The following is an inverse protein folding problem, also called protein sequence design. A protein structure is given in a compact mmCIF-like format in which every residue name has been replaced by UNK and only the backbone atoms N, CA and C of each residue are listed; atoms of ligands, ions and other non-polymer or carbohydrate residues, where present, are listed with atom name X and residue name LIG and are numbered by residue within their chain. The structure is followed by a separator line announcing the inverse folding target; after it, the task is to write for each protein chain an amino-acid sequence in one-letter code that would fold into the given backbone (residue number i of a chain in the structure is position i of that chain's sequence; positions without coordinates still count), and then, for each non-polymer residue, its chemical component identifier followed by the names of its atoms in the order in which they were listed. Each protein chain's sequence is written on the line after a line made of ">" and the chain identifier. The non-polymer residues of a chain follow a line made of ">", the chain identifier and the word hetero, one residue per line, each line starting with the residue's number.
data_IF_141981157706
#
_entry.id   IF_141981157706
#
_cell.length_a   1.000
_cell.length_b   1.000
_cell.length_c   1.000
_cell.angle_alpha   90.00
_cell.angle_beta   90.00
_cell.angle_gamma   90.00
#
_symmetry.space_group_name_H-M   'P 1'
#
loop_
_entity.id
_entity.type
_entity.pdbx_description
1 polymer ?
#
# COMPACT_ATOMS: atom_id res chain seq x y z
N UNK A 1 9.95 -1.03 18.82
CA UNK A 1 9.21 0.14 17.82
C UNK A 1 9.97 0.48 16.42
N UNK A 2 11.50 -0.22 16.06
CA UNK A 2 11.90 -0.61 14.79
C UNK A 2 11.23 -1.38 13.83
N UNK A 3 10.69 -2.50 14.20
CA UNK A 3 10.14 -3.59 13.27
C UNK A 3 8.77 -2.65 13.04
N UNK A 4 7.93 -2.53 13.74
CA UNK A 4 6.69 -1.59 13.64
C UNK A 4 6.91 -0.28 12.10
N UNK A 5 7.64 0.37 12.36
CA UNK A 5 7.89 1.22 11.87
C UNK A 5 8.16 0.90 9.66
N UNK A 6 9.10 -0.12 10.23
CA UNK A 6 9.56 -1.10 9.08
C UNK A 6 8.28 -1.56 8.37
N UNK A 7 7.00 -2.28 9.02
CA UNK A 7 5.96 -2.84 8.65
C UNK A 7 4.66 -2.11 7.97
N UNK A 8 4.69 -1.00 8.97
CA UNK A 8 3.31 0.04 8.43
C UNK A 8 3.38 0.42 6.95
N UNK A 9 4.51 0.59 5.78
CA UNK A 9 4.22 0.92 4.97
C UNK A 9 3.20 -0.53 4.14
N UNK A 10 3.62 -1.53 4.46
CA UNK A 10 3.17 -2.85 4.06
C UNK A 10 1.56 -3.09 4.67
N UNK A 11 1.62 -3.03 5.85
CA UNK A 11 0.25 -2.64 6.38
C UNK A 11 -0.53 -2.00 5.47
N UNK A 12 -0.33 -0.70 5.33
CA UNK A 12 -0.87 0.42 4.73
C UNK A 12 -1.07 0.09 3.19
N UNK A 13 -0.39 -0.97 2.28
CA UNK A 13 -0.40 -1.24 0.88
C UNK A 13 -1.26 -2.51 1.05
N UNK A 14 -1.38 -3.04 1.65
CA UNK A 14 -2.06 -4.53 2.08
C UNK A 14 -3.61 -4.47 2.08
N UNK A 15 -4.29 -3.30 3.24
CA UNK A 15 -5.09 -2.53 3.29
C UNK A 15 -5.92 -2.05 2.39
N UNK A 16 -5.00 -1.19 1.09
CA UNK A 16 -5.62 -0.89 0.27
C UNK A 16 -6.15 -1.69 -1.02
N UNK A 17 -4.98 -3.23 -1.37
CA UNK A 17 -5.36 -4.11 -1.98
C UNK A 17 -6.67 -4.49 -1.43
N UNK A 18 -6.67 -5.09 -0.23
CA UNK A 18 -7.87 -5.35 0.63
C UNK A 18 -9.14 -4.44 0.43
N UNK A 19 -9.11 -3.92 0.01
CA UNK A 19 -10.33 -2.54 0.07
C UNK A 19 -10.63 -2.77 -1.74
N UNK A 20 -9.72 -2.56 -2.54
CA UNK A 20 -9.85 -2.95 -3.96
C UNK A 20 -10.60 -4.40 -4.34
N UNK A 21 -10.25 -5.58 -3.43
CA UNK A 21 -10.73 -7.04 -3.68
C UNK A 21 -11.79 -7.14 -3.16
N UNK A 22 -12.39 -6.63 -1.77
CA UNK A 22 -13.43 -6.31 -1.66
C UNK A 22 -14.73 -5.61 -2.69
N UNK A 23 -14.37 -4.06 -2.98
CA UNK A 23 -14.95 -3.60 -4.34
C UNK A 23 -15.04 -4.67 -5.44
N UNK A 24 -14.44 -5.25 -5.55
CA UNK A 24 -14.59 -6.31 -7.10
C UNK A 24 -15.15 -7.50 -6.72
N UNK A 25 -15.99 -7.37 -5.22
CA UNK A 25 -16.78 -8.55 -5.29
C UNK A 25 -15.82 -10.09 -4.86
N UNK A 26 -15.00 -9.50 -4.77
CA UNK A 26 -13.97 -10.75 -4.18
C UNK A 26 -13.43 -11.67 -5.73
N UNK A 27 -13.50 -10.67 -7.07
CA UNK A 27 -13.23 -11.48 -7.76
C UNK A 27 -11.96 -10.77 -8.69
N UNK A 28 -11.16 -11.63 -8.68
CA UNK A 28 -9.36 -11.52 -9.00
C UNK A 28 -9.36 -10.34 -9.98
N UNK A 29 -10.28 -11.25 -11.70
CA UNK A 29 -10.22 -10.82 -13.02
C UNK A 29 -10.76 -9.49 -12.93
N UNK A 30 -11.46 -8.84 -12.17
CA UNK A 30 -12.22 -7.48 -11.82
C UNK A 30 -11.28 -6.30 -11.06
N UNK A 31 -9.84 -6.80 -10.73
CA UNK A 31 -8.94 -6.16 -10.17
C UNK A 31 -8.27 -5.29 -11.24
N UNK A 32 -8.19 -5.72 -12.06
CA UNK A 32 -7.35 -5.26 -13.62
C UNK A 32 -8.36 -4.30 -14.08
N UNK A 33 -9.61 -3.86 -13.76
CA UNK A 33 -10.12 -2.61 -14.29
C UNK A 33 -9.77 -1.63 -14.46
N UNK A 34 -9.60 -0.58 -15.09
CA UNK A 34 -9.05 0.91 -14.97
C UNK A 34 -9.07 1.53 -13.60
N UNK A 35 -10.30 1.74 -13.12
CA UNK A 35 -10.42 2.86 -11.71
C UNK A 35 -9.52 1.64 -10.21
N UNK A 36 -9.69 0.69 -10.45
CA UNK A 36 -8.91 -0.17 -9.44
C UNK A 36 -7.18 -0.74 -9.63
N UNK A 37 -6.96 -0.59 -11.28
CA UNK A 37 -5.52 -0.27 -11.29
C UNK A 37 -4.87 0.79 -10.71
N UNK A 38 -5.86 2.35 -10.92
CA UNK A 38 -5.32 3.10 -10.64
C UNK A 38 -5.34 3.33 -9.00
N UNK A 39 -6.08 2.92 -8.30
CA UNK A 39 -5.77 2.59 -7.18
C UNK A 39 -4.52 2.06 -6.36
N UNK A 40 -4.33 1.20 -7.09
CA UNK A 40 -3.34 -0.08 -6.56
C UNK A 40 -2.02 0.53 -7.30
N UNK A 41 -2.23 2.17 -8.50
CA UNK A 41 -0.98 2.35 -8.40
C UNK A 41 -0.27 3.41 -7.69
N UNK A 42 -1.84 4.26 -7.36
CA UNK A 42 -1.58 5.41 -6.22
C UNK A 42 -1.18 4.93 -4.96
N UNK A 43 -1.44 3.50 -4.45
CA UNK A 43 -1.29 2.67 -3.26
C UNK A 43 0.60 2.22 -3.39
N UNK A 44 0.76 1.87 -4.28
CA UNK A 44 2.30 1.59 -4.48
C UNK A 44 2.94 3.19 -4.55
N UNK A 45 2.80 4.05 -5.13
CA UNK A 45 3.27 5.44 -4.71
C UNK A 45 3.49 5.65 -3.55
N UNK A 46 2.67 5.58 -2.80
CA UNK A 46 2.08 5.72 -1.27
C UNK A 46 3.03 4.95 -0.79
N UNK A 47 3.20 3.92 -0.54
CA UNK A 47 4.28 2.74 -0.44
C UNK A 47 5.50 3.58 -0.41
N UNK A 48 6.27 3.62 -1.78
CA UNK A 48 7.60 4.35 -1.61
C UNK A 48 7.65 5.44 -0.78
N UNK A 49 6.68 6.06 -0.96
CA UNK A 49 6.92 7.62 -0.34
C UNK A 49 6.90 7.49 0.95
N UNK A 50 5.66 6.91 1.78
CA UNK A 50 5.93 5.75 3.22
C UNK A 50 7.26 5.14 3.61
N UNK A 51 7.96 4.42 2.40
CA UNK A 51 9.32 3.59 2.98
C UNK A 51 10.03 4.85 3.19
N UNK A 52 10.12 5.45 1.71
CA UNK A 52 11.20 6.88 2.32
C UNK A 52 11.27 7.67 3.39
N UNK A 53 10.22 7.79 4.03
CA UNK A 53 10.22 8.99 5.17
C UNK A 53 10.06 8.27 6.36
N UNK A 54 10.06 6.69 6.70
CA UNK A 54 10.69 6.31 7.55
C UNK A 54 12.11 5.28 7.24
N UNK A 55 12.15 5.82 6.32
CA UNK A 55 14.04 5.26 6.44
C UNK A 55 14.59 6.47 7.01
N UNK A 56 14.34 7.79 6.56
CA UNK A 56 14.64 9.26 6.89
C UNK A 56 14.70 9.24 8.55
N UNK A 57 13.52 9.01 8.61
CA UNK A 57 13.07 9.32 10.38
C UNK A 57 14.05 7.73 11.26
N UNK A 58 14.08 6.93 10.25
CA UNK A 58 15.21 5.98 11.43
C UNK A 58 16.96 6.32 11.34
N UNK A 59 16.68 6.83 9.98
CA UNK A 59 18.05 7.09 10.03
C UNK A 59 18.50 8.48 10.93
N UNK A 60 17.50 8.94 10.99
CA UNK A 60 18.18 10.41 12.41
C UNK A 60 17.90 9.88 13.89
N UNK A 61 17.58 8.46 14.01
CA UNK A 61 17.34 7.87 15.23
C UNK A 61 18.51 7.17 15.40
#
# INVERSE_FOLDING_TARGET
>A
MKILKSLAPYFYFFMVIFVVFHNTDYHVERMIEVPYVLYILLAALGFMVLQSVIKDATAAD
#
